data_IF_493657387192
#
_entry.id   IF_493657387192
#
_cell.length_a   1.000
_cell.length_b   1.000
_cell.length_c   1.000
_cell.angle_alpha   90.00
_cell.angle_beta   90.00
_cell.angle_gamma   90.00
#
_symmetry.space_group_name_H-M   'P 1'
#
loop_
_entity.id
_entity.type
_entity.pdbx_description
1 polymer ?
#
# COMPACT_ATOMS: atom_id res chain seq x y z
N UNK A 1 -2.77 -23.54 -5.93
CA UNK A 1 -2.65 -22.78 -7.17
C UNK A 1 -1.17 -22.33 -7.13
N UNK A 2 -0.59 -22.71 -8.11
CA UNK A 2 1.17 -21.71 -8.29
C UNK A 2 1.58 -20.33 -8.55
N UNK A 3 2.22 -20.53 -7.52
CA UNK A 3 2.76 -18.93 -6.83
C UNK A 3 3.37 -18.49 -8.21
N UNK A 4 2.85 -17.35 -8.47
CA UNK A 4 3.55 -16.48 -9.53
C UNK A 4 5.36 -16.24 -8.99
N UNK A 5 6.12 -16.39 -9.87
CA UNK A 5 7.62 -15.63 -9.30
C UNK A 5 6.88 -14.22 -9.64
N UNK A 6 8.33 -13.49 -8.86
CA UNK A 6 8.05 -11.86 -8.70
C UNK A 6 7.97 -11.31 -10.15
N UNK A 7 8.93 -11.82 -10.83
CA UNK A 7 8.91 -11.18 -12.55
C UNK A 7 7.42 -11.71 -12.80
N UNK A 8 6.69 -12.63 -12.86
CA UNK A 8 5.55 -13.39 -13.46
C UNK A 8 4.18 -12.15 -12.81
N UNK A 9 4.55 -11.76 -11.55
CA UNK A 9 3.49 -10.98 -10.69
C UNK A 9 3.60 -9.36 -11.81
N UNK A 10 4.53 -8.80 -11.96
CA UNK A 10 4.90 -7.67 -12.53
C UNK A 10 4.33 -7.68 -14.27
N UNK A 11 4.59 -8.57 -14.69
CA UNK A 11 4.16 -8.65 -16.13
C UNK A 11 2.81 -9.08 -16.14
N UNK A 12 2.20 -9.78 -14.97
CA UNK A 12 0.61 -9.97 -15.14
C UNK A 12 -0.01 -8.47 -14.67
N UNK A 13 0.35 -7.67 -13.86
CA UNK A 13 0.12 -6.42 -13.13
C UNK A 13 0.54 -5.35 -14.61
N UNK A 14 1.43 -5.12 -15.33
CA UNK A 14 1.37 -4.25 -16.49
C UNK A 14 0.84 -4.59 -17.44
N UNK A 15 0.45 -5.97 -17.81
CA UNK A 15 -0.87 -6.06 -18.90
C UNK A 15 -2.48 -5.76 -18.50
N UNK A 16 -2.44 -5.81 -17.22
CA UNK A 16 -3.38 -5.65 -16.39
C UNK A 16 -3.96 -3.30 -16.20
N UNK A 17 -2.44 -3.14 -16.22
CA UNK A 17 -2.64 -1.43 -16.20
C UNK A 17 -2.68 -1.15 -17.49
N UNK A 18 -2.02 -1.79 -18.36
CA UNK A 18 -1.76 -1.25 -20.21
C UNK A 18 -3.63 -1.44 -20.37
N UNK A 19 -4.23 -2.47 -20.47
CA UNK A 19 -5.51 -3.08 -21.12
C UNK A 19 -6.46 -2.03 -20.44
N UNK A 20 -6.35 -0.96 -19.22
CA UNK A 20 -6.84 0.52 -18.94
C UNK A 20 -5.82 1.62 -19.07
N UNK A 21 -4.80 1.24 -19.84
CA UNK A 21 -4.33 2.51 -20.44
C UNK A 21 -3.87 3.58 -19.27
N UNK A 22 -3.09 2.63 -18.23
CA UNK A 22 -2.32 2.82 -17.16
C UNK A 22 -1.42 2.53 -17.44
N UNK A 23 0.43 2.78 -16.35
CA UNK A 23 1.47 1.96 -16.76
C UNK A 23 1.88 2.16 -14.89
N UNK A 24 3.10 1.23 -14.73
CA UNK A 24 3.75 1.92 -13.38
C UNK A 24 4.71 2.82 -14.04
N UNK A 25 5.00 3.68 -12.65
CA UNK A 25 6.00 4.64 -12.94
C UNK A 25 7.19 3.98 -11.55
N UNK A 26 8.05 3.57 -11.92
CA UNK A 26 9.24 3.07 -11.06
C UNK A 26 9.35 4.18 -10.02
N UNK A 27 9.49 3.64 -8.92
CA UNK A 27 10.02 3.77 -7.35
C UNK A 27 11.17 3.32 -7.07
N UNK A 28 12.04 4.04 -6.61
CA UNK A 28 13.30 3.29 -5.85
C UNK A 28 13.24 1.91 -4.90
N UNK A 29 13.65 0.82 -5.35
CA UNK A 29 13.61 -0.23 -4.24
C UNK A 29 14.02 -0.03 -2.78
N UNK A 30 13.93 1.23 -2.58
CA UNK A 30 14.59 1.47 -1.12
C UNK A 30 13.31 1.11 0.06
N UNK A 31 13.61 1.23 1.21
CA UNK A 31 12.74 1.17 2.22
C UNK A 31 11.56 1.94 2.54
N UNK A 32 11.93 3.21 1.67
CA UNK A 32 10.60 4.35 1.67
C UNK A 32 9.76 4.33 0.04
N UNK A 33 10.26 3.19 -0.16
CA UNK A 33 9.26 2.60 -1.49
C UNK A 33 7.19 3.01 -1.85
N UNK A 34 6.97 3.04 -0.40
CA UNK A 34 5.75 3.24 -0.49
C UNK A 34 5.14 5.08 0.18
N UNK A 35 6.22 5.66 0.58
CA UNK A 35 6.21 7.09 0.86
C UNK A 35 6.72 7.67 -0.26
N UNK A 36 7.15 6.92 -1.61
CA UNK A 36 7.98 7.47 -2.73
C UNK A 36 6.76 7.28 -3.57
N UNK A 37 5.74 6.49 -3.49
CA UNK A 37 4.81 6.25 -4.59
C UNK A 37 3.84 6.81 -3.86
N UNK A 38 3.45 7.50 -2.80
CA UNK A 38 2.13 8.69 -2.34
C UNK A 38 2.69 9.67 -2.61
N UNK A 39 4.18 10.07 -2.25
CA UNK A 39 4.51 11.28 -2.61
C UNK A 39 4.29 11.49 -4.19
N UNK A 40 4.79 11.23 -4.94
CA UNK A 40 4.58 10.76 -6.27
C UNK A 40 3.48 11.62 -6.66
N UNK A 41 2.29 10.37 -6.40
CA UNK A 41 1.03 10.54 -6.76
C UNK A 41 0.68 12.05 -6.46
N UNK A 42 0.77 12.57 -4.80
CA UNK A 42 0.46 13.91 -4.17
C UNK A 42 0.79 14.84 -4.91
N UNK A 43 1.94 14.98 -5.68
CA UNK A 43 2.49 15.32 -6.36
C UNK A 43 1.93 15.79 -8.00
N UNK A 44 1.39 14.90 -8.37
CA UNK A 44 0.38 14.41 -10.05
C UNK A 44 -0.58 15.14 -9.61
N UNK A 45 -1.16 15.06 -8.69
CA UNK A 45 -2.69 15.73 -8.06
C UNK A 45 -2.86 17.20 -7.71
N UNK A 46 -1.74 17.29 -6.96
CA UNK A 46 -1.88 19.02 -6.26
C UNK A 46 -1.46 20.13 -6.81
N UNK A 47 -0.62 19.79 -8.00
CA UNK A 47 0.69 20.37 -8.61
C UNK A 47 1.52 21.07 -7.80
N UNK A 48 1.78 20.52 -6.67
CA UNK A 48 2.76 20.67 -5.47
C UNK A 48 3.68 19.66 -5.36
N UNK A 49 4.86 20.13 -4.90
CA UNK A 49 5.92 18.68 -5.11
C UNK A 49 5.62 18.65 -3.89
N UNK A 50 5.28 17.05 -3.65
CA UNK A 50 5.29 16.38 -2.17
C UNK A 50 7.20 15.31 -1.94
N UNK A 51 7.57 15.87 -0.79
CA UNK A 51 8.66 14.96 -0.55
C UNK A 51 8.30 13.51 0.11
N UNK A 52 8.84 12.18 -0.13
CA UNK A 52 8.70 11.15 0.47
C UNK A 52 8.90 11.23 2.21
N UNK A 53 9.82 12.05 2.49
CA UNK A 53 10.26 12.13 4.11
C UNK A 53 8.84 13.06 4.95
N UNK A 54 8.92 14.10 4.03
CA UNK A 54 7.44 14.50 4.53
C UNK A 54 6.42 14.07 4.74
N UNK A 55 5.90 13.19 3.93
CA UNK A 55 4.86 12.18 3.77
C UNK A 55 4.78 11.34 5.14
N UNK A 56 5.81 10.81 5.05
CA UNK A 56 6.64 9.86 6.18
C UNK A 56 6.53 10.56 7.75
N UNK A 57 6.78 11.85 7.66
CA UNK A 57 6.43 11.96 8.79
C UNK A 57 5.43 12.82 9.49
N UNK A 58 4.65 13.13 8.40
CA UNK A 58 2.96 13.31 8.72
C UNK A 58 2.14 11.81 9.14
N UNK A 59 2.39 10.97 8.23
CA UNK A 59 1.73 10.02 8.99
C UNK A 59 2.13 9.56 10.35
N UNK A 60 3.28 9.47 10.89
CA UNK A 60 3.86 9.18 12.10
C UNK A 60 3.71 10.02 13.25
N UNK A 61 3.59 11.18 12.51
CA UNK A 61 3.24 12.67 13.26
C UNK A 61 1.65 12.26 14.02
N UNK A 62 0.88 11.75 13.05
CA UNK A 62 -0.68 11.69 13.22
C UNK A 62 -0.98 10.19 13.65
N UNK A 63 -0.45 9.10 13.40
CA UNK A 63 -0.34 8.09 14.60
C UNK A 63 0.44 8.47 15.78
N UNK A 64 0.65 9.38 16.16
CA UNK A 64 1.59 9.56 17.63
C UNK A 64 -0.05 10.48 18.46
N UNK A 65 -0.27 11.11 17.41
CA UNK A 65 -1.56 12.24 18.20
C UNK A 65 -2.87 11.47 18.17
N UNK A 66 -3.34 10.42 17.27
CA UNK A 66 -4.32 9.70 17.79
C UNK A 66 -4.61 8.56 18.40
N UNK A 67 -4.65 7.90 19.60
CA UNK A 67 -5.10 6.73 20.22
C UNK A 67 -5.68 5.87 19.34
N UNK A 68 -6.99 6.18 18.56
CA UNK A 68 -7.53 5.39 18.10
C UNK A 68 -6.74 4.88 17.05
N UNK A 69 -5.78 5.02 16.49
CA UNK A 69 -4.29 4.32 15.72
C UNK A 69 -4.01 2.80 16.62
N UNK A 70 -3.34 3.79 17.93
CA UNK A 70 -2.85 2.66 18.70
C UNK A 70 -3.80 1.32 18.91
N UNK A 71 -5.21 1.77 19.03
CA UNK A 71 -6.74 0.18 19.24
C UNK A 71 -6.67 -0.44 18.28
N UNK A 72 -6.79 -0.13 17.04
CA UNK A 72 -6.59 -0.55 15.93
C UNK A 72 -5.75 -0.92 15.56
N UNK A 73 -4.30 -0.92 15.61
CA UNK A 73 -3.15 -1.18 14.85
C UNK A 73 -2.24 -2.10 16.08
N UNK A 74 -2.52 -2.26 17.35
CA UNK A 74 -1.91 -2.91 18.48
C UNK A 74 -1.67 -4.13 18.15
N UNK A 75 -3.39 -4.97 17.97
CA UNK A 75 -3.04 -6.02 18.02
C UNK A 75 -2.82 -7.09 16.98
N UNK A 76 -2.55 -6.32 15.89
CA UNK A 76 -1.56 -6.67 14.56
C UNK A 76 -0.34 -6.59 14.89
N UNK A 77 0.05 -5.81 15.46
CA UNK A 77 1.68 -5.38 15.47
C UNK A 77 2.72 -5.78 16.63
N UNK A 78 1.43 -6.10 17.53
CA UNK A 78 2.44 -6.17 18.72
C UNK A 78 2.99 -7.62 18.43
N UNK A 79 2.85 -8.90 17.76
CA UNK A 79 3.15 -9.75 17.89
C UNK A 79 4.42 -9.80 17.00
N UNK A 80 5.18 -8.65 16.11
CA UNK A 80 6.40 -8.60 15.44
C UNK A 80 7.09 -7.62 16.45
N UNK A 81 6.57 -6.40 16.84
CA UNK A 81 6.87 -5.68 17.17
C UNK A 81 7.10 -5.43 18.90
N UNK A 82 6.15 -6.30 19.15
CA UNK A 82 6.40 -6.21 20.82
C UNK A 82 4.95 -5.48 21.65
N UNK A 83 4.90 -3.86 20.73
CA UNK A 83 3.81 -2.69 20.78
C UNK A 83 3.31 -1.75 20.21
N UNK A 84 2.49 -0.96 19.96
CA UNK A 84 2.23 -0.07 19.17
C UNK A 84 3.42 0.84 19.34
N UNK A 85 4.03 1.24 20.31
CA UNK A 85 5.22 2.38 20.73
C UNK A 85 6.45 2.31 19.45
N UNK A 86 6.63 0.86 20.04
CA UNK A 86 8.02 0.39 19.45
C UNK A 86 7.51 0.35 17.64
N UNK A 87 6.84 -0.09 17.25
CA UNK A 87 6.52 -0.28 15.83
C UNK A 87 7.15 1.32 14.86
N UNK A 88 5.98 2.10 16.14
CA UNK A 88 6.20 3.35 15.21
C UNK A 88 7.45 3.30 14.94
N UNK A 89 8.05 3.62 16.59
CA UNK A 89 9.46 3.82 17.04
C UNK A 89 10.60 3.59 15.52
N UNK A 90 10.31 2.36 15.27
CA UNK A 90 11.17 1.67 14.33
C UNK A 90 10.87 2.07 13.20
N UNK A 91 9.75 2.16 12.76
CA UNK A 91 9.50 2.31 11.28
C UNK A 91 9.35 3.86 10.78
N UNK A 92 9.21 4.78 11.83
CA UNK A 92 9.77 5.94 11.44
C UNK A 92 11.03 6.45 11.66
N UNK A 93 12.09 5.70 12.11
CA UNK A 93 13.42 6.26 12.25
C UNK A 93 14.08 4.75 11.45
N UNK A 94 13.65 3.83 11.19
CA UNK A 94 14.18 2.76 10.83
C UNK A 94 14.95 2.86 9.20
N UNK A 95 15.71 2.08 9.05
CA UNK A 95 16.51 2.35 7.22
C UNK A 95 16.02 1.05 6.51
N UNK A 96 15.54 0.55 5.09
CA UNK A 96 15.80 -0.56 4.61
C UNK A 96 14.97 -1.30 4.81
N UNK A 97 14.70 -2.85 5.14
CA UNK A 97 13.38 -2.95 5.66
C UNK A 97 12.72 -2.85 6.58
N UNK A 98 13.40 -2.14 7.74
CA UNK A 98 12.71 -1.77 8.93
C UNK A 98 11.99 -0.93 8.67
N UNK A 99 12.10 0.17 7.52
CA UNK A 99 11.58 0.95 7.19
C UNK A 99 9.85 0.65 6.40
N UNK A 100 10.07 -0.57 5.84
CA UNK A 100 8.39 -0.77 4.71
C UNK A 100 7.36 -0.88 5.56
N UNK A 101 6.60 0.38 4.70
CA UNK A 101 5.89 0.71 5.23
C UNK A 101 4.27 0.02 4.37
N UNK A 102 3.24 -0.71 5.73
CA UNK A 102 2.54 -1.23 4.41
C UNK A 102 0.88 -0.70 5.02
N UNK A 103 -0.14 -1.35 5.76
CA UNK A 103 -1.15 -1.25 5.70
C UNK A 103 -1.53 -0.07 6.89
N UNK A 104 -0.86 -0.08 8.09
CA UNK A 104 -1.30 1.03 9.19
C UNK A 104 -0.98 2.54 8.58
N UNK A 105 0.29 2.70 8.02
CA UNK A 105 0.73 3.96 7.15
C UNK A 105 -0.50 4.79 5.92
N UNK A 106 -0.72 3.03 5.13
CA UNK A 106 -2.13 3.55 4.15
C UNK A 106 -3.30 4.26 4.62
N UNK A 107 -4.04 3.66 5.79
CA UNK A 107 -5.06 3.74 6.59
C UNK A 107 -5.09 5.57 7.33
N UNK A 108 -3.73 5.99 7.93
CA UNK A 108 -3.33 7.00 8.84
C UNK A 108 -3.03 8.24 7.49
N UNK A 109 -2.27 7.80 6.45
CA UNK A 109 -2.35 8.56 5.01
C UNK A 109 -3.59 8.83 4.82
N UNK A 110 -4.76 8.02 4.13
CA UNK A 110 -5.97 8.76 3.75
C UNK A 110 -6.76 9.64 4.93
N UNK A 111 -6.61 9.16 6.16
CA UNK A 111 -6.81 9.95 7.12
C UNK A 111 -6.08 11.51 7.03
N UNK A 112 -5.15 11.40 7.20
CA UNK A 112 -3.91 12.56 7.49
C UNK A 112 -4.64 13.29 5.81
N UNK A 113 -4.60 13.17 5.10
CA UNK A 113 -4.47 13.68 3.43
C UNK A 113 -6.23 14.20 2.73
N UNK A 114 -7.20 13.12 3.72
CA UNK A 114 -8.67 13.24 2.68
C UNK A 114 -8.01 12.80 1.78
N UNK A 115 -7.67 11.92 1.24
CA UNK A 115 -7.49 11.01 -0.06
C UNK A 115 -7.77 9.66 -0.12
N UNK A 116 -8.56 8.85 -0.78
CA UNK A 116 -8.40 7.36 -1.30
C UNK A 116 -7.14 7.52 -1.99
N UNK A 117 -6.88 5.89 -1.56
CA UNK A 117 -5.76 5.49 -2.09
C UNK A 117 -6.40 3.96 -2.82
N UNK A 118 -5.93 3.72 -4.30
CA UNK A 118 -6.38 2.74 -5.14
C UNK A 118 -4.84 1.93 -4.82
N UNK A 119 -4.95 0.42 -4.27
CA UNK A 119 -3.54 -0.46 -4.47
C UNK A 119 -3.92 -1.45 -5.57
N UNK A 120 -3.25 -1.68 -6.51
CA UNK A 120 -3.10 -2.69 -7.81
C UNK A 120 -2.09 -3.63 -7.29
N UNK A 121 -2.63 -4.88 -7.79
CA UNK A 121 -1.97 -6.00 -7.68
C UNK A 121 -2.42 -6.54 -8.67
N UNK A 122 -1.08 -7.71 -8.89
CA UNK A 122 -1.28 -9.05 -10.20
C UNK A 122 -2.59 -9.54 -10.41
N UNK A 123 -3.11 -9.90 -10.06
CA UNK A 123 -4.38 -10.46 -9.34
C UNK A 123 -5.81 -10.06 -8.96
N UNK A 124 -5.55 -8.44 -8.03
CA UNK A 124 -6.61 -7.86 -7.29
C UNK A 124 -6.52 -6.38 -7.26
N UNK A 125 -7.50 -5.93 -6.55
CA UNK A 125 -6.81 -4.56 -6.76
C UNK A 125 -7.97 -3.78 -5.67
N UNK A 126 -7.94 -3.17 -4.62
CA UNK A 126 -8.46 -2.60 -3.36
C UNK A 126 -8.25 -1.22 -3.18
N UNK A 127 -9.49 -0.61 -2.65
CA UNK A 127 -9.11 0.84 -2.09
C UNK A 127 -9.11 1.25 -0.53
N UNK A 128 -7.89 1.90 -0.27
CA UNK A 128 -8.45 2.34 0.87
C UNK A 128 -8.70 4.00 1.38
N UNK A 129 -9.62 3.77 2.70
CA UNK A 129 -10.39 4.98 2.40
C UNK A 129 -10.03 5.69 3.54
N UNK A 130 -10.22 7.49 3.68
CA UNK A 130 -10.51 7.87 5.07
C UNK A 130 -11.08 7.28 5.77
N UNK A 131 -11.51 7.68 7.21
CA UNK A 131 -12.48 6.78 8.09
C UNK A 131 -13.72 8.21 8.33
N UNK A 132 -12.95 9.44 7.82
CA UNK A 132 -14.22 10.46 7.28
C UNK A 132 -14.62 10.58 5.60
N UNK A 133 -15.74 10.31 5.54
CA UNK A 133 -15.89 10.25 3.73
C UNK A 133 -16.20 11.85 3.44
N UNK A 134 -15.26 12.01 2.54
CA UNK A 134 -15.75 13.89 2.17
C UNK A 134 -16.68 12.92 0.69
N UNK A 135 -17.21 14.31 -0.24
CA UNK A 135 -17.28 13.76 -1.61
C UNK A 135 -15.94 13.72 -2.73
N UNK A 136 -14.79 14.26 -2.09
CA UNK A 136 -14.26 13.70 -3.11
C UNK A 136 -13.49 12.78 -3.03
N UNK A 137 -13.31 11.77 -1.70
CA UNK A 137 -13.33 10.36 -1.77
C UNK A 137 -13.76 9.59 -2.72
N UNK A 138 -15.01 9.97 -3.23
CA UNK A 138 -16.10 9.16 -4.03
C UNK A 138 -15.61 9.73 -5.94
N UNK A 139 -14.86 10.76 -5.70
CA UNK A 139 -14.57 10.79 -7.01
C UNK A 139 -12.84 10.68 -7.69
N UNK A 140 -12.87 9.79 -8.72
CA UNK A 140 -12.58 8.23 -9.16
C UNK A 140 -11.23 9.50 -9.81
N UNK A 141 -11.20 10.82 -10.40
CA UNK A 141 -10.10 11.37 -10.64
C UNK A 141 -9.34 12.11 -9.77
N UNK A 142 -9.56 11.90 -8.47
CA UNK A 142 -8.68 12.47 -7.44
C UNK A 142 -8.08 11.29 -6.16
N UNK A 143 -8.52 9.75 -6.71
CA UNK A 143 -8.07 8.79 -6.29
C UNK A 143 -6.25 8.93 -6.46
N UNK A 144 -5.89 8.62 -5.29
CA UNK A 144 -4.34 8.24 -5.97
C UNK A 144 -3.98 6.66 -6.25
N UNK A 145 -2.84 6.47 -7.40
CA UNK A 145 -3.15 5.47 -7.54
C UNK A 145 -1.48 4.23 -7.57
N UNK A 146 -1.94 3.33 -6.99
CA UNK A 146 -0.41 2.55 -6.37
C UNK A 146 -0.74 1.39 -6.91
N UNK A 147 0.30 0.63 -7.19
CA UNK A 147 1.07 -0.53 -7.36
C UNK A 147 1.89 -1.27 -6.39
N UNK A 148 0.96 -2.63 -5.70
CA UNK A 148 2.45 -3.45 -4.68
C UNK A 148 2.19 -4.45 -5.62
N UNK A 149 3.77 -4.69 -5.55
CA UNK A 149 4.54 -6.15 -6.45
C UNK A 149 5.46 -6.56 -5.62
N UNK A 150 5.93 -8.17 -6.09
CA UNK A 150 7.18 -8.88 -5.59
C UNK A 150 6.82 -9.03 -3.71
N UNK A 151 5.45 -8.54 -3.59
CA UNK A 151 5.23 -8.94 -1.73
C UNK A 151 5.86 -7.64 -0.78
N UNK A 152 7.01 -6.47 -1.15
CA UNK A 152 7.63 -5.61 -0.98
C UNK A 152 7.84 -4.51 -1.11
N UNK A 153 7.31 -4.13 -2.68
CA UNK A 153 7.18 -2.71 -3.38
C UNK A 153 6.21 -1.96 -3.63
N UNK A 154 6.28 -0.95 -3.54
CA UNK A 154 5.04 0.30 -4.05
C UNK A 154 5.45 0.59 -5.30
N UNK A 155 5.04 0.72 -6.29
CA UNK A 155 4.99 1.79 -7.27
C UNK A 155 4.29 2.82 -7.82
N UNK A 156 3.95 4.07 -7.93
CA UNK A 156 3.26 4.78 -8.31
C UNK A 156 2.79 4.65 -9.96
N UNK A 157 1.39 4.88 -9.98
CA UNK A 157 0.61 4.37 -11.07
C UNK A 157 0.67 5.57 -11.94
N UNK A 158 0.72 6.05 -13.33
CA UNK A 158 0.64 6.91 -14.15
C UNK A 158 -0.21 6.70 -15.61
N UNK A 159 -0.59 7.72 -15.99
CA UNK A 159 -1.35 7.31 -17.44
C UNK A 159 -0.32 6.45 -18.23
N UNK A 160 -0.29 6.04 -19.50
CA UNK A 160 0.40 5.20 -20.59
C UNK A 160 0.54 6.40 -21.44
N UNK A 161 -0.53 7.09 -21.17
CA UNK A 161 -0.49 8.18 -22.25
C UNK A 161 -0.99 9.67 -21.23
N UNK A 162 0.44 10.51 -21.48
CA UNK A 162 0.80 11.54 -20.82
C UNK A 162 -0.39 12.52 -21.19
N UNK A 163 -0.79 12.41 -21.76
CA UNK A 163 -1.87 13.84 -22.51
C UNK A 163 -3.07 13.56 -21.78
N UNK A 164 -3.70 12.13 -21.52
CA UNK A 164 -4.44 12.09 -20.83
C UNK A 164 -4.55 12.11 -19.27
N UNK A 165 -5.62 12.25 -18.39
CA UNK A 165 -5.68 12.33 -17.06
C UNK A 165 -5.76 11.41 -16.53
N UNK A 166 -4.99 11.21 -15.64
CA UNK A 166 -5.27 10.00 -14.52
C UNK A 166 -6.90 9.72 -13.84
N UNK A 167 -7.60 8.51 -13.80
CA UNK A 167 -8.36 8.15 -13.33
C UNK A 167 -8.61 6.93 -12.76
N UNK A 168 -9.53 6.85 -11.56
CA UNK A 168 -9.34 5.60 -11.61
C UNK A 168 -10.34 4.62 -12.24
N UNK A 169 -9.67 3.35 -12.77
CA UNK A 169 -10.78 2.44 -13.77
C UNK A 169 -11.72 1.46 -12.93
N UNK A 170 -12.95 2.18 -13.63
CA UNK A 170 -14.18 1.62 -13.53
C UNK A 170 -14.17 -0.18 -13.19
N UNK A 171 -15.32 -0.53 -11.96
CA UNK A 171 -15.29 -1.94 -11.31
C UNK A 171 -13.97 -2.34 -11.18
N UNK A 172 -12.98 -1.83 -10.65
CA UNK A 172 -11.62 -2.38 -10.71
C UNK A 172 -11.00 -2.29 -9.60
N UNK A 173 -11.86 -1.71 -7.92
CA UNK A 173 -11.57 -2.07 -7.02
C UNK A 173 -12.50 -2.55 -5.99
N UNK A 174 -12.49 -4.08 -5.12
CA UNK A 174 -13.06 -3.93 -3.70
C UNK A 174 -12.86 -2.82 -2.59
N UNK A 175 -13.56 -2.04 -2.49
CA UNK A 175 -13.73 -1.09 -0.80
C UNK A 175 -13.22 -2.01 -0.08
N UNK A 176 -11.83 -2.17 0.72
CA UNK A 176 -11.68 -2.34 2.24
C UNK A 176 -12.59 -1.21 2.90
N UNK A 177 -13.59 -1.75 3.29
CA UNK A 177 -13.60 -1.15 5.18
C UNK A 177 -12.44 -1.21 6.13
N UNK A 178 -11.96 -0.66 6.76
CA UNK A 178 -10.82 -0.63 7.68
C UNK A 178 -10.68 -1.71 8.49
N UNK A 179 -12.19 -2.09 8.76
CA UNK A 179 -12.15 -3.78 9.51
C UNK A 179 -11.84 -4.82 8.85
N UNK A 180 -11.77 -4.94 7.07
CA UNK A 180 -11.54 -5.71 6.16
C UNK A 180 -10.03 -5.92 6.08
N UNK A 181 -9.46 -4.79 6.38
CA UNK A 181 -8.11 -5.16 6.04
C UNK A 181 -6.95 -6.36 6.80
N UNK A 182 -7.38 -6.24 7.79
CA UNK A 182 -6.95 -8.05 8.79
C UNK A 182 -7.23 -9.20 7.68
N UNK A 183 -8.29 -9.47 6.82
CA UNK A 183 -8.55 -10.62 6.07
C UNK A 183 -7.39 -10.74 4.91
N UNK A 184 -6.82 -9.76 4.33
CA UNK A 184 -5.70 -9.25 3.43
C UNK A 184 -4.62 -9.87 4.25
N UNK A 185 -3.84 -9.72 4.95
CA UNK A 185 -2.70 -9.82 5.57
C UNK A 185 -2.58 -11.66 6.25
N UNK A 186 -3.51 -11.93 6.30
CA UNK A 186 -3.82 -13.18 6.47
C UNK A 186 -4.26 -13.92 5.48
N UNK A 187 -4.70 -13.85 4.36
CA UNK A 187 -4.48 -14.41 3.09
C UNK A 187 -3.20 -14.88 2.33
N UNK A 188 -2.12 -13.72 2.36
CA UNK A 188 -0.92 -13.74 2.61
C UNK A 188 0.20 -14.48 3.25
N UNK A 189 -0.29 -14.38 4.55
CA UNK A 189 0.57 -15.12 5.85
C UNK A 189 -0.20 -16.98 5.87
N UNK A 190 -0.94 -17.10 5.03
CA UNK A 190 -2.15 -18.33 5.71
C UNK A 190 -1.03 -19.36 4.31
N UNK A 191 -0.48 -18.67 3.32
CA UNK A 191 0.35 -19.31 2.45
C UNK A 191 1.74 -19.54 3.20
N UNK A 192 2.03 -19.12 3.86
CA UNK A 192 3.29 -19.53 4.97
C UNK A 192 3.31 -20.41 6.38
N UNK A 193 2.38 -20.81 6.54
CA UNK A 193 1.93 -22.06 7.38
C UNK A 193 1.78 -22.81 7.11
N UNK A 194 1.20 -23.78 6.03
CA UNK A 194 0.99 -25.14 5.65
C UNK A 194 2.40 -25.83 4.45
N UNK A 195 3.88 -25.48 4.73
CA UNK A 195 5.12 -26.64 4.30
C UNK A 195 6.28 -26.63 4.72
N UNK A 196 5.61 -26.70 5.89
CA UNK A 196 6.89 -27.67 6.76
C UNK A 196 6.22 -28.56 7.65
N UNK A 197 6.25 -29.96 6.93
CA UNK A 197 6.32 -31.05 6.70
C UNK A 197 6.13 -31.83 5.67
N UNK A 198 7.13 -32.73 5.84
CA UNK A 198 8.06 -33.98 4.68
C UNK A 198 8.21 -33.14 3.79
N UNK A 199 10.05 -33.76 3.71
CA UNK A 199 10.33 -35.25 3.58
C UNK A 199 11.63 -34.92 4.50
N UNK A 200 11.83 -35.99 5.51
CA UNK A 200 12.88 -36.68 5.75
C UNK A 200 12.61 -38.09 5.04
N UNK A 201 13.05 -38.70 4.09
CA UNK A 201 14.15 -39.22 4.07
C UNK A 201 13.60 -40.98 4.00
N UNK A 202 13.71 -41.37 2.91
CA UNK A 202 13.34 -42.69 2.57
C UNK A 202 15.14 -43.07 2.01
N UNK A 203 15.79 -43.59 3.00
CA UNK A 203 16.82 -44.79 2.25
C UNK A 203 16.89 -45.37 3.99
#
# INVERSE_FOLDING_TARGET
QKRLSRHGEMVKLDSRLQEVGLMRFLIPGDGDCLYGALAHQLTLRSQKTAQPQDVKRRIFTRMKQEPSYKELFEPEVQMDFGSFDEYVRIKEHGRGSEAWGGLPELVVFCDEYRKKVSLFMHNTSYSVTPSTTTPDVKDPKKALLVAYVGQNHFDSIVPLDPSKKMKEPRGFSRTLAVETAEAMMQESLQVELFDDTCISGIV
#
